data_IF_427903594944
#
_entry.id   IF_427903594944
#
_cell.length_a   1.000
_cell.length_b   1.000
_cell.length_c   1.000
_cell.angle_alpha   90.00
_cell.angle_beta   90.00
_cell.angle_gamma   90.00
#
_symmetry.space_group_name_H-M   'P 1'
#
loop_
_entity.id
_entity.type
_entity.pdbx_description
1 polymer ?
#
# COMPACT_ATOMS: atom_id res chain seq x y z
N UNK A 1 28.29 9.65 -15.19
CA UNK A 1 26.32 10.04 -15.16
C UNK A 1 25.70 10.41 -16.32
N UNK A 2 25.66 9.45 -17.39
CA UNK A 2 25.14 10.19 -18.84
C UNK A 2 23.79 10.76 -18.24
N UNK A 3 23.23 11.78 -18.50
CA UNK A 3 22.20 12.14 -17.97
C UNK A 3 20.69 12.07 -19.01
N UNK A 4 20.00 12.15 -18.40
CA UNK A 4 18.64 11.55 -18.82
C UNK A 4 18.30 12.51 -20.51
N UNK A 5 18.71 13.57 -20.49
CA UNK A 5 18.84 14.61 -21.40
C UNK A 5 19.62 14.20 -22.69
N UNK A 6 21.04 13.91 -22.32
CA UNK A 6 21.75 13.31 -23.00
C UNK A 6 21.77 12.14 -23.62
N UNK A 7 20.83 11.33 -22.70
CA UNK A 7 20.22 9.67 -23.41
C UNK A 7 18.68 9.73 -24.36
N UNK A 8 18.33 11.13 -24.44
CA UNK A 8 16.59 11.64 -24.79
C UNK A 8 17.34 11.80 -26.27
N UNK A 9 19.00 12.57 -26.51
CA UNK A 9 18.92 13.46 -27.26
C UNK A 9 20.25 12.52 -28.27
N UNK A 10 20.84 11.68 -27.52
CA UNK A 10 21.95 10.61 -27.58
C UNK A 10 22.38 10.24 -29.30
N UNK A 11 23.23 10.66 -30.60
CA UNK A 11 23.23 10.10 -31.44
C UNK A 11 22.87 8.30 -31.75
N UNK A 12 22.99 7.74 -30.53
CA UNK A 12 22.87 6.29 -31.11
C UNK A 12 21.11 6.03 -30.40
N UNK A 13 20.76 6.49 -30.32
CA UNK A 13 19.09 6.63 -30.36
C UNK A 13 18.78 7.16 -32.10
N UNK A 14 19.44 6.98 -32.34
CA UNK A 14 19.18 7.79 -34.34
C UNK A 14 18.34 6.41 -34.75
N UNK A 15 18.26 5.55 -34.64
CA UNK A 15 16.91 4.83 -34.90
C UNK A 15 16.15 4.61 -34.19
N UNK A 16 15.86 5.85 -33.45
CA UNK A 16 14.27 5.69 -33.03
C UNK A 16 14.14 7.53 -33.43
N UNK A 17 14.89 8.31 -34.54
CA UNK A 17 14.22 9.03 -34.93
C UNK A 17 13.59 8.60 -36.25
N UNK A 18 12.42 9.10 -36.41
CA UNK A 18 11.93 8.57 -37.90
C UNK A 18 12.52 9.82 -38.81
N UNK A 19 12.70 8.80 -40.45
CA UNK A 19 13.77 9.14 -41.05
C UNK A 19 13.01 10.42 -41.48
N UNK A 20 14.07 11.63 -42.36
CA UNK A 20 13.28 12.67 -42.68
C UNK A 20 12.75 12.64 -43.39
N UNK A 21 12.03 11.89 -44.51
CA UNK A 21 11.27 11.97 -45.83
C UNK A 21 9.57 11.31 -45.43
N UNK A 22 8.97 11.35 -43.62
CA UNK A 22 8.08 11.65 -43.34
C UNK A 22 7.69 12.64 -42.78
N UNK A 23 6.37 12.62 -43.66
CA UNK A 23 5.23 13.79 -43.19
C UNK A 23 5.06 13.76 -41.71
N UNK A 24 4.86 15.26 -41.70
CA UNK A 24 4.38 15.55 -40.24
C UNK A 24 3.32 14.75 -39.61
N UNK A 25 1.98 14.46 -40.27
CA UNK A 25 0.82 13.57 -39.88
C UNK A 25 1.48 12.46 -39.63
N UNK A 26 2.11 11.48 -40.58
CA UNK A 26 2.47 10.32 -40.66
C UNK A 26 3.04 9.69 -39.46
N UNK A 27 4.22 11.07 -38.65
CA UNK A 27 4.76 11.10 -37.52
C UNK A 27 3.63 11.02 -36.29
N UNK A 28 3.18 11.99 -36.30
CA UNK A 28 1.85 12.34 -35.32
C UNK A 28 1.11 10.76 -35.11
N UNK A 29 0.88 9.89 -36.44
CA UNK A 29 0.18 8.85 -36.35
C UNK A 29 1.29 7.99 -35.69
N UNK A 30 2.36 7.41 -35.13
CA UNK A 30 3.00 6.85 -35.16
C UNK A 30 3.75 6.97 -33.57
N UNK A 31 3.67 8.34 -33.16
CA UNK A 31 3.56 8.64 -31.87
C UNK A 31 2.11 8.24 -30.94
N UNK A 32 1.23 8.60 -31.39
CA UNK A 32 -0.08 7.68 -30.96
C UNK A 32 -0.12 6.43 -31.03
N UNK A 33 0.72 5.78 -31.77
CA UNK A 33 0.49 4.50 -32.29
C UNK A 33 1.48 3.24 -31.59
N UNK A 34 3.04 4.25 -31.78
CA UNK A 34 3.56 3.77 -29.85
C UNK A 34 3.29 4.14 -28.42
N UNK A 35 2.42 5.22 -28.33
CA UNK A 35 1.81 5.59 -27.01
C UNK A 35 0.64 4.73 -26.54
N UNK A 36 -0.27 3.92 -27.72
CA UNK A 36 -1.05 2.96 -27.64
C UNK A 36 -0.33 2.03 -27.12
N UNK A 37 0.51 1.24 -27.51
CA UNK A 37 1.23 -0.10 -27.68
C UNK A 37 1.97 -0.02 -26.48
N UNK A 38 2.55 1.21 -25.58
CA UNK A 38 3.40 1.17 -24.35
C UNK A 38 2.67 1.41 -23.67
N UNK A 39 0.89 1.62 -23.46
CA UNK A 39 0.13 1.77 -22.47
C UNK A 39 -0.58 -0.04 -22.68
N UNK A 40 -0.57 -0.78 -24.02
CA UNK A 40 -0.61 -1.72 -23.99
C UNK A 40 0.37 -2.67 -22.91
N UNK A 41 1.27 -2.34 -22.99
CA UNK A 41 2.32 -3.32 -22.69
C UNK A 41 2.45 -2.78 -20.57
N UNK A 42 1.90 -1.83 -20.53
CA UNK A 42 1.87 -1.59 -19.14
C UNK A 42 0.85 -1.95 -18.21
N UNK A 43 -0.39 -1.83 -19.16
CA UNK A 43 -1.39 -2.72 -18.86
C UNK A 43 -1.19 -4.12 -18.43
N UNK A 44 -0.49 -4.88 -18.77
CA UNK A 44 0.05 -6.30 -19.18
C UNK A 44 0.73 -6.53 -18.53
N UNK A 45 1.48 -5.19 -17.53
CA UNK A 45 2.35 -5.15 -16.40
C UNK A 45 4.10 -5.51 -17.14
N UNK A 46 4.22 -5.63 -18.35
CA UNK A 46 5.69 -5.63 -18.88
C UNK A 46 6.11 -3.96 -19.02
N UNK A 47 6.49 -3.94 -18.00
CA UNK A 47 7.66 -2.81 -17.90
C UNK A 47 8.36 -2.45 -18.73
N UNK A 48 9.29 -3.22 -19.11
CA UNK A 48 10.24 -3.31 -20.46
C UNK A 48 10.27 -2.49 -21.30
N UNK A 49 9.50 -3.50 -22.03
CA UNK A 49 8.23 -2.95 -23.55
C UNK A 49 7.60 -1.82 -23.46
N UNK A 50 6.93 -1.68 -22.59
CA UNK A 50 6.03 -0.26 -21.99
C UNK A 50 7.33 0.93 -22.08
N UNK A 51 8.23 0.47 -21.70
CA UNK A 51 9.30 1.98 -21.60
C UNK A 51 9.49 2.14 -22.86
N UNK A 52 10.48 1.18 -23.48
CA UNK A 52 10.63 1.24 -24.78
C UNK A 52 9.96 1.86 -25.73
N UNK A 53 8.89 1.59 -25.81
CA UNK A 53 8.03 2.18 -26.91
C UNK A 53 7.15 3.59 -26.51
N UNK A 54 7.09 3.79 -24.92
CA UNK A 54 7.21 5.21 -24.30
C UNK A 54 8.28 6.11 -25.06
N UNK A 55 9.41 5.72 -24.74
CA UNK A 55 10.54 6.01 -25.37
C UNK A 55 10.91 6.69 -26.78
N UNK A 56 9.92 5.71 -27.45
CA UNK A 56 9.83 5.42 -28.74
C UNK A 56 8.52 7.00 -29.07
N UNK A 57 7.19 6.55 -28.37
CA UNK A 57 6.66 7.44 -28.90
C UNK A 57 7.15 9.44 -28.18
N UNK A 58 8.00 9.07 -27.40
CA UNK A 58 8.53 10.13 -26.74
C UNK A 58 9.35 10.82 -28.00
N UNK A 59 10.26 10.47 -28.61
CA UNK A 59 11.33 10.79 -30.04
C UNK A 59 9.97 11.87 -31.28
N UNK A 60 8.61 11.22 -31.22
CA UNK A 60 7.49 11.90 -31.96
C UNK A 60 6.88 13.10 -31.14
N UNK A 61 7.60 13.63 -30.44
CA UNK A 61 6.81 14.88 -29.61
C UNK A 61 7.55 16.39 -29.50
N UNK A 62 6.69 17.07 -30.61
CA UNK A 62 7.30 18.08 -30.49
C UNK A 62 6.44 18.99 -29.46
N UNK A 63 6.82 20.55 -28.94
CA UNK A 63 6.41 20.87 -28.56
C UNK A 63 6.36 22.55 -29.12
N UNK A 64 5.20 23.67 -29.07
CA UNK A 64 3.67 23.19 -28.11
C UNK A 64 2.85 22.15 -28.46
N UNK A 65 2.77 21.88 -29.95
CA UNK A 65 1.81 20.66 -30.33
C UNK A 65 1.61 19.65 -30.02
N UNK A 66 2.27 18.65 -29.02
CA UNK A 66 2.26 17.39 -28.42
C UNK A 66 2.86 17.35 -26.80
N UNK A 67 2.45 18.94 -26.40
CA UNK A 67 2.35 19.32 -24.99
C UNK A 67 2.35 18.07 -24.23
N UNK A 68 0.78 18.05 -23.71
CA UNK A 68 0.11 16.99 -23.34
C UNK A 68 0.27 15.72 -23.48
N UNK A 69 0.49 15.27 -24.32
CA UNK A 69 0.89 13.74 -24.73
C UNK A 69 2.52 13.41 -24.40
N UNK A 70 2.84 14.08 -24.42
CA UNK A 70 4.42 14.49 -23.76
C UNK A 70 4.63 14.38 -22.19
N UNK A 71 4.00 15.47 -21.78
CA UNK A 71 3.34 15.18 -20.40
C UNK A 71 3.05 13.74 -19.63
N UNK A 72 1.91 13.23 -20.53
CA UNK A 72 1.35 12.01 -19.91
C UNK A 72 2.61 10.71 -20.32
N UNK A 73 3.12 10.33 -21.65
CA UNK A 73 4.56 9.73 -21.81
C UNK A 73 5.46 10.13 -20.52
N UNK A 74 5.93 10.95 -20.01
CA UNK A 74 6.65 11.40 -18.80
C UNK A 74 6.27 10.84 -17.40
N UNK A 75 4.91 11.14 -17.30
CA UNK A 75 4.01 10.27 -16.21
C UNK A 75 4.19 9.20 -16.42
N UNK A 76 3.69 7.95 -17.48
CA UNK A 76 4.14 7.01 -17.56
C UNK A 76 6.10 6.41 -17.33
N UNK A 77 6.46 6.73 -17.68
CA UNK A 77 7.76 6.43 -17.84
C UNK A 77 8.54 7.05 -15.89
N UNK A 78 8.32 8.13 -15.24
CA UNK A 78 8.21 8.40 -13.65
C UNK A 78 7.93 7.39 -13.32
N UNK A 79 6.61 7.40 -13.46
CA UNK A 79 6.11 5.54 -12.42
C UNK A 79 6.59 4.31 -13.04
N UNK A 80 7.47 3.83 -13.87
CA UNK A 80 8.23 2.91 -14.29
C UNK A 80 9.18 2.72 -14.06
N UNK A 81 10.07 4.11 -13.53
CA UNK A 81 11.33 4.39 -13.01
C UNK A 81 10.74 4.04 -11.32
N UNK A 82 10.35 4.45 -10.93
CA UNK A 82 9.50 4.40 -9.55
C UNK A 82 9.07 3.01 -8.82
N UNK A 83 8.40 2.25 -9.72
CA UNK A 83 8.03 0.95 -9.39
C UNK A 83 9.56 0.06 -9.55
N UNK A 84 10.37 0.48 -10.34
CA UNK A 84 11.70 -0.06 -10.74
C UNK A 84 12.69 0.48 -9.61
N UNK A 85 11.88 1.35 -8.23
CA UNK A 85 13.24 2.00 -7.81
C UNK A 85 14.20 2.74 -8.26
N UNK A 86 14.71 3.38 -9.45
CA UNK A 86 15.36 4.06 -10.07
C UNK A 86 15.37 5.23 -10.09
N UNK A 87 15.26 6.26 -8.05
CA UNK A 87 14.89 7.00 -7.66
C UNK A 87 15.71 8.30 -8.51
N UNK A 88 16.64 8.22 -8.69
CA UNK A 88 17.66 9.23 -9.40
C UNK A 88 17.05 9.75 -10.86
N UNK A 89 16.90 8.32 -11.88
CA UNK A 89 15.77 8.46 -13.37
C UNK A 89 14.30 8.81 -13.01
N UNK A 90 13.58 8.99 -12.16
CA UNK A 90 12.29 8.90 -11.49
C UNK A 90 12.65 10.73 -11.36
N UNK A 91 13.44 11.18 -10.25
CA UNK A 91 13.75 12.86 -10.10
C UNK A 91 14.15 13.13 -11.20
N UNK A 92 14.89 12.74 -12.50
CA UNK A 92 15.68 13.62 -13.49
C UNK A 92 14.19 13.81 -14.58
N UNK A 93 13.34 12.27 -14.95
CA UNK A 93 12.26 12.91 -15.24
C UNK A 93 10.69 13.80 -15.13
N UNK A 94 10.76 14.04 -13.61
CA UNK A 94 9.97 14.65 -12.79
C UNK A 94 10.86 16.38 -13.29
N UNK A 95 12.05 16.46 -12.67
CA UNK A 95 12.55 17.56 -13.33
C UNK A 95 12.53 18.33 -14.53
N UNK A 96 12.43 17.14 -15.75
CA UNK A 96 12.30 17.59 -17.28
C UNK A 96 11.07 17.91 -17.32
N UNK A 97 9.93 17.23 -16.65
CA UNK A 97 8.27 17.56 -16.60
C UNK A 97 8.07 19.00 -16.36
N UNK A 98 8.55 19.46 -14.92
CA UNK A 98 8.30 20.29 -14.45
C UNK A 98 9.01 21.80 -15.49
N UNK A 99 10.37 21.46 -15.99
CA UNK A 99 11.02 22.42 -17.24
C UNK A 99 10.04 22.20 -18.40
N UNK A 100 9.03 21.46 -18.73
CA UNK A 100 8.25 21.58 -19.84
C UNK A 100 7.43 22.36 -20.05
N UNK A 101 6.80 21.99 -18.43
CA UNK A 101 5.45 22.93 -17.74
C UNK A 101 5.58 24.35 -17.49
N UNK A 102 6.93 24.71 -16.90
CA UNK A 102 7.07 25.98 -16.89
C UNK A 102 7.46 27.00 -18.12
N UNK A 103 8.20 26.48 -19.20
CA UNK A 103 8.62 26.60 -20.54
C UNK A 103 7.74 26.79 -21.02
N UNK A 104 6.18 26.19 -21.34
CA UNK A 104 5.12 25.81 -21.82
C UNK A 104 4.39 27.08 -21.58
N UNK A 105 4.17 27.77 -20.76
CA UNK A 105 2.82 28.50 -19.90
C UNK A 105 3.02 29.50 -21.07
N UNK A 106 3.72 30.37 -21.61
CA UNK A 106 3.71 31.53 -22.45
C UNK A 106 3.48 31.28 -23.77
N UNK A 107 3.20 29.93 -24.16
CA UNK A 107 2.60 29.29 -25.39
C UNK A 107 1.02 28.89 -24.93
N UNK A 108 0.70 28.90 -24.52
CA UNK A 108 -0.66 28.75 -23.63
C UNK A 108 -1.73 29.85 -23.93
N UNK A 109 -2.45 30.05 -24.89
CA UNK A 109 -3.29 31.38 -24.53
C UNK A 109 -4.20 31.34 -22.96
N UNK A 110 -4.80 29.97 -22.77
CA UNK A 110 -5.82 29.57 -21.42
C UNK A 110 -5.22 28.33 -20.91
N UNK A 111 -4.57 28.35 -19.85
CA UNK A 111 -4.56 27.11 -18.94
C UNK A 111 -5.90 26.52 -18.70
N UNK A 112 -5.88 24.98 -19.26
CA UNK A 112 -7.20 24.34 -19.68
C UNK A 112 -7.42 23.57 -17.98
N UNK A 113 -8.35 22.12 -17.96
CA UNK A 113 -8.13 21.24 -16.60
C UNK A 113 -7.29 20.45 -17.33
N UNK A 114 -6.55 20.38 -18.02
CA UNK A 114 -5.83 19.08 -18.74
C UNK A 114 -4.57 19.79 -18.57
N UNK A 115 -4.09 20.87 -18.62
CA UNK A 115 -2.65 21.27 -18.22
C UNK A 115 -2.76 21.34 -16.26
N UNK A 116 -3.57 21.71 -15.71
CA UNK A 116 -3.65 21.60 -14.27
C UNK A 116 -3.54 19.81 -13.69
N UNK A 117 -4.76 19.25 -14.40
CA UNK A 117 -4.40 18.06 -14.48
C UNK A 117 -2.52 17.25 -14.19
N UNK A 118 -2.00 17.54 -15.48
CA UNK A 118 -0.91 17.11 -15.34
C UNK A 118 0.01 18.07 -14.57
N UNK A 119 -0.13 19.02 -14.36
CA UNK A 119 0.96 19.87 -13.53
C UNK A 119 0.88 19.03 -11.80
N UNK A 120 -0.35 18.94 -11.26
CA UNK A 120 -0.59 17.93 -10.13
C UNK A 120 -0.29 16.84 -10.04
N UNK A 121 -0.44 16.17 -11.65
CA UNK A 121 0.42 14.30 -11.42
C UNK A 121 1.78 14.88 -11.31
N UNK A 122 2.57 15.22 -11.88
CA UNK A 122 3.74 16.00 -11.97
C UNK A 122 4.17 16.38 -10.10
N UNK A 123 3.39 17.13 -9.90
CA UNK A 123 3.74 17.73 -8.26
C UNK A 123 3.48 16.68 -7.13
N UNK A 124 2.87 16.08 -7.47
CA UNK A 124 2.17 14.68 -6.45
C UNK A 124 3.81 13.54 -6.32
N UNK A 125 4.34 13.58 -7.80
CA UNK A 125 5.18 12.56 -7.59
C UNK A 125 6.46 12.87 -7.34
N UNK A 126 6.72 14.59 -7.25
CA UNK A 126 7.93 15.21 -6.69
C UNK A 126 7.44 15.29 -5.24
N UNK A 127 6.71 15.00 -4.82
CA UNK A 127 6.13 14.83 -3.02
C UNK A 127 5.89 16.03 -2.72
N UNK A 128 5.41 16.94 -3.26
CA UNK A 128 4.71 18.42 -3.17
C UNK A 128 3.10 18.29 -3.33
N UNK A 129 2.47 17.37 -2.28
CA UNK A 129 1.10 17.06 -1.73
C UNK A 129 -0.23 17.89 -2.06
N UNK A 130 0.45 19.12 -1.29
CA UNK A 130 -0.57 20.46 -0.82
C UNK A 130 -0.27 21.32 -2.44
N UNK A 131 0.58 21.34 -2.77
CA UNK A 131 0.23 22.06 -4.42
C UNK A 131 -0.15 20.83 -6.02
N UNK A 132 -0.02 19.88 -5.67
CA UNK A 132 -0.68 18.63 -6.55
C UNK A 132 -2.04 18.83 -6.14
N UNK A 133 -2.42 18.69 -4.71
CA UNK A 133 -4.48 19.38 -4.17
C UNK A 133 -5.02 20.31 -5.22
N UNK A 134 -3.92 21.45 -4.46
CA UNK A 134 -4.74 22.48 -4.97
C UNK A 134 -4.78 22.66 -6.30
N UNK A 135 -3.49 21.69 -7.01
CA UNK A 135 -3.89 22.02 -8.80
C UNK A 135 -4.98 20.89 -9.14
N UNK A 136 -5.12 19.65 -8.63
CA UNK A 136 -6.12 18.38 -8.96
C UNK A 136 -7.27 19.47 -8.53
N UNK A 137 -7.51 20.21 -7.55
CA UNK A 137 -9.02 21.09 -7.54
C UNK A 137 -9.48 22.23 -8.27
N UNK A 138 -8.32 22.44 -9.12
CA UNK A 138 -8.10 23.94 -10.05
C UNK A 138 -8.46 22.71 -11.09
N UNK A 139 -7.94 21.73 -11.42
CA UNK A 139 -8.54 20.61 -12.90
C UNK A 139 -10.19 20.37 -12.94
N UNK A 140 -10.32 19.49 -11.95
CA UNK A 140 -11.68 19.15 -11.42
C UNK A 140 -12.57 20.74 -11.57
N UNK A 141 -12.33 21.92 -10.97
CA UNK A 141 -13.41 22.85 -11.37
C UNK A 141 -13.29 22.67 -12.85
N UNK A 142 -12.24 23.16 -13.14
CA UNK A 142 -12.33 23.54 -14.90
C UNK A 142 -13.01 22.04 -15.69
N UNK A 143 -12.52 21.28 -15.31
CA UNK A 143 -13.27 20.03 -16.48
C UNK A 143 -14.75 20.15 -16.09
N UNK A 144 -15.00 20.09 -15.40
CA UNK A 144 -16.99 20.25 -14.97
C UNK A 144 -17.35 21.25 -15.60
N UNK A 145 -17.08 22.87 -15.68
CA UNK A 145 -16.61 24.15 -16.96
C UNK A 145 -16.45 23.89 -18.27
N UNK A 146 -15.47 22.67 -18.53
CA UNK A 146 -15.04 22.28 -20.02
C UNK A 146 -15.90 21.11 -20.83
N UNK A 147 -16.70 20.42 -19.81
CA UNK A 147 -17.70 19.12 -20.02
C UNK A 147 -16.66 18.15 -20.31
N UNK A 148 -15.65 18.14 -19.50
CA UNK A 148 -14.78 17.03 -19.63
C UNK A 148 -15.03 15.97 -18.74
N UNK A 149 -15.88 14.78 -19.16
CA UNK A 149 -16.45 13.82 -18.07
C UNK A 149 -15.48 12.97 -17.71
N UNK A 150 -14.57 12.59 -18.64
CA UNK A 150 -13.48 11.55 -18.36
C UNK A 150 -12.22 12.01 -17.76
N UNK A 151 -12.02 13.44 -17.54
CA UNK A 151 -10.91 14.06 -17.01
C UNK A 151 -11.34 14.65 -15.29
N UNK A 152 -12.71 14.57 -15.55
CA UNK A 152 -13.32 14.80 -14.04
C UNK A 152 -13.30 13.61 -13.24
N UNK A 153 -13.46 12.61 -14.03
CA UNK A 153 -13.57 11.22 -13.32
C UNK A 153 -11.68 10.94 -12.71
N UNK A 154 -11.14 11.49 -13.60
CA UNK A 154 -9.43 11.56 -12.98
C UNK A 154 -8.64 12.20 -12.39
N UNK A 155 -9.19 13.50 -12.26
CA UNK A 155 -9.43 14.33 -10.96
C UNK A 155 -9.82 14.21 -9.45
N UNK A 156 -11.24 13.02 -9.74
CA UNK A 156 -11.77 12.40 -8.38
C UNK A 156 -10.79 11.61 -7.89
N UNK A 157 -10.47 11.02 -8.86
CA UNK A 157 -9.38 9.33 -7.87
C UNK A 157 -7.99 9.71 -7.87
N UNK A 158 -7.85 10.88 -8.19
CA UNK A 158 -6.06 11.54 -7.76
C UNK A 158 -6.28 12.43 -6.85
N UNK A 159 -7.60 13.28 -6.47
CA UNK A 159 -7.35 13.72 -5.19
C UNK A 159 -8.01 13.20 -3.97
N UNK A 160 -8.65 11.75 -4.35
CA UNK A 160 -8.73 10.82 -3.27
C UNK A 160 -7.62 10.22 -2.66
N UNK A 161 -7.23 10.01 -4.04
CA UNK A 161 -5.40 9.77 -3.76
C UNK A 161 -4.45 10.14 -2.74
N UNK A 162 -4.72 11.42 -3.23
CA UNK A 162 -3.91 12.39 -2.82
C UNK A 162 -4.61 12.90 -0.84
N UNK A 163 -5.72 12.31 -0.86
CA UNK A 163 -6.80 12.73 0.45
C UNK A 163 -6.01 11.25 1.46
N UNK A 164 -6.26 10.28 0.58
CA UNK A 164 -5.43 8.72 1.10
C UNK A 164 -3.86 9.15 1.52
N UNK A 165 -3.52 9.76 0.67
CA UNK A 165 -1.56 9.61 1.25
C UNK A 165 -1.49 10.56 1.79
N UNK A 166 -2.29 11.66 2.60
CA UNK A 166 -2.37 12.72 3.72
C UNK A 166 -2.71 12.21 5.02
N UNK A 167 -3.52 10.78 4.90
CA UNK A 167 -4.49 10.09 5.99
C UNK A 167 -5.92 10.95 5.92
N UNK A 168 -6.50 11.32 5.32
CA UNK A 168 -7.37 11.79 5.39
C UNK A 168 -8.64 11.22 4.45
N UNK A 169 -9.09 9.79 5.46
CA UNK A 169 -9.78 9.15 5.38
C UNK A 169 -11.25 9.47 4.64
N UNK A 170 -11.61 10.47 4.95
CA UNK A 170 -13.16 10.54 5.05
C UNK A 170 -13.28 11.64 3.92
N UNK A 171 -12.19 12.48 3.48
CA UNK A 171 -12.18 13.02 2.20
C UNK A 171 -11.90 12.38 1.19
N UNK A 172 -10.95 11.85 1.22
CA UNK A 172 -11.07 10.14 0.26
C UNK A 172 -12.31 9.43 -0.18
N UNK A 173 -13.15 9.23 0.56
CA UNK A 173 -14.21 8.31 0.72
C UNK A 173 -15.28 9.24 0.10
N UNK A 174 -15.42 10.15 0.51
CA UNK A 174 -16.30 11.10 -0.33
C UNK A 174 -16.15 11.40 -2.04
N UNK A 175 -14.65 11.62 -2.02
CA UNK A 175 -14.68 12.20 -3.58
C UNK A 175 -14.33 10.41 -4.10
N UNK A 176 -14.19 8.80 -3.71
CA UNK A 176 -14.80 8.43 -3.92
C UNK A 176 -16.02 7.90 -4.55
N UNK A 177 -16.73 8.21 -3.61
CA UNK A 177 -18.83 8.24 -3.58
C UNK A 177 -19.06 9.21 -4.93
N UNK A 178 -18.22 10.41 -4.87
CA UNK A 178 -18.65 11.24 -6.04
C UNK A 178 -18.48 10.34 -7.54
N UNK A 179 -17.21 10.35 -7.18
CA UNK A 179 -15.97 9.51 -8.40
C UNK A 179 -16.96 7.92 -9.12
N UNK A 180 -17.52 7.04 -7.77
CA UNK A 180 -18.58 6.20 -8.28
C UNK A 180 -20.23 6.40 -8.62
N UNK A 181 -20.70 7.69 -8.52
CA UNK A 181 -21.89 8.08 -8.91
C UNK A 181 -22.00 8.34 -10.60
N UNK A 182 -20.26 9.53 -10.93
CA UNK A 182 -19.89 9.51 -12.54
C UNK A 182 -19.91 8.03 -12.97
N UNK A 183 -19.36 7.27 -12.64
CA UNK A 183 -18.72 5.91 -13.54
C UNK A 183 -19.84 5.10 -13.73
N UNK A 184 -20.97 5.69 -13.12
CA UNK A 184 -22.52 5.04 -13.67
C UNK A 184 -22.49 5.54 -14.93
N UNK A 185 -22.52 6.55 -15.64
CA UNK A 185 -22.82 6.76 -16.53
C UNK A 185 -21.53 6.72 -17.20
N UNK A 186 -20.33 6.80 -17.27
CA UNK A 186 -18.94 6.77 -17.71
C UNK A 186 -18.84 5.56 -18.61
N UNK A 187 -19.19 4.23 -17.63
CA UNK A 187 -19.30 3.09 -18.01
C UNK A 187 -17.34 2.88 -17.95
N UNK A 188 -16.71 3.10 -17.36
CA UNK A 188 -14.97 3.11 -17.95
C UNK A 188 -14.69 1.89 -16.98
N UNK A 189 -13.75 0.33 -16.87
CA UNK A 189 -14.19 -0.64 -16.41
C UNK A 189 -12.87 -0.30 -15.82
N UNK A 190 -11.53 0.52 -16.07
CA UNK A 190 -10.52 0.71 -15.42
C UNK A 190 -10.83 1.55 -14.40
N UNK A 191 -11.35 2.36 -14.89
CA UNK A 191 -11.64 3.70 -13.61
C UNK A 191 -11.96 3.03 -12.27
N UNK A 192 -13.06 1.75 -12.66
CA UNK A 192 -14.09 1.58 -11.44
C UNK A 192 -13.04 0.39 -10.89
N UNK A 193 -11.98 -0.08 -11.56
CA UNK A 193 -11.06 -1.14 -11.05
C UNK A 193 -10.21 -0.60 -10.03
N UNK A 194 -9.79 0.59 -10.22
CA UNK A 194 -8.82 1.76 -9.69
C UNK A 194 -9.62 2.36 -8.33
N UNK A 195 -11.03 2.80 -8.60
CA UNK A 195 -11.80 3.35 -7.48
C UNK A 195 -11.64 1.85 -6.60
N UNK A 196 -12.13 0.80 -6.71
CA UNK A 196 -12.55 -0.15 -6.18
C UNK A 196 -11.38 -0.53 -5.16
N UNK A 197 -10.15 -0.48 -5.79
CA UNK A 197 -8.59 -0.65 -4.96
C UNK A 197 -8.25 0.01 -4.26
N UNK A 198 -8.72 1.78 -4.23
CA UNK A 198 -8.47 2.92 -3.53
C UNK A 198 -9.46 2.52 -2.05
N UNK A 199 -10.59 2.06 -2.44
CA UNK A 199 -11.73 1.95 -1.21
C UNK A 199 -11.08 0.82 -0.27
N UNK A 200 -10.56 0.15 -1.24
CA UNK A 200 -9.78 -1.36 -0.24
C UNK A 200 -9.22 -0.83 0.42
N UNK A 201 -7.82 -0.10 -0.48
CA UNK A 201 -6.38 0.57 0.66
C UNK A 201 -7.38 1.46 1.88
N UNK A 202 -8.28 2.17 2.08
CA UNK A 202 -8.75 2.85 3.15
C UNK A 202 -9.46 2.22 3.66
N UNK A 203 -10.51 1.20 3.38
CA UNK A 203 -10.62 -0.05 4.37
C UNK A 203 -10.22 -0.80 5.14
N UNK A 204 -8.98 -1.17 4.78
CA UNK A 204 -8.04 -1.79 4.81
C UNK A 204 -7.02 -0.88 6.22
N UNK A 205 -6.06 0.16 5.86
CA UNK A 205 -5.97 0.94 7.22
C UNK A 205 -7.43 1.65 8.22
N UNK A 206 -8.41 1.37 7.89
CA UNK A 206 -9.69 1.52 8.98
C UNK A 206 -10.09 0.48 9.35
N UNK A 207 -9.21 -0.67 9.35
CA UNK A 207 -9.93 -1.67 9.80
C UNK A 207 -11.16 -2.72 9.35
N UNK A 208 -11.42 -2.41 8.58
CA UNK A 208 -13.11 -2.30 7.88
C UNK A 208 -12.60 -3.92 6.90
N UNK A 209 -12.10 -4.74 7.12
CA UNK A 209 -11.75 -5.96 6.73
C UNK A 209 -12.48 -6.34 5.57
N UNK A 210 -13.90 -7.00 5.86
CA UNK A 210 -14.97 -7.39 5.15
C UNK A 210 -15.34 -6.31 4.02
N UNK A 211 -15.48 -5.38 3.75
CA UNK A 211 -15.53 -3.91 2.77
C UNK A 211 -14.30 -4.14 2.25
N UNK A 212 -12.72 -4.01 2.68
CA UNK A 212 -12.07 -3.93 2.12
C UNK A 212 -11.80 -5.20 0.98
N UNK A 213 -12.27 -6.64 1.52
CA UNK A 213 -12.02 -8.11 0.56
C UNK A 213 -13.11 -7.45 -0.19
N UNK A 214 -14.15 -7.04 -0.24
CA UNK A 214 -15.42 -7.19 -0.85
C UNK A 214 -14.74 -6.01 -2.03
N UNK A 215 -14.05 -4.91 -1.56
CA UNK A 215 -14.07 -3.85 -2.77
C UNK A 215 -12.63 -4.23 -3.54
N UNK A 216 -11.85 -5.13 -2.81
CA UNK A 216 -10.21 -5.64 -3.54
C UNK A 216 -11.09 -6.94 -4.74
N UNK A 217 -12.13 -8.08 -4.66
CA UNK A 217 -13.00 -8.65 -5.37
C UNK A 217 -13.20 -7.87 -6.51
N UNK A 218 -14.23 -6.86 -6.35
CA UNK A 218 -14.79 -5.75 -7.63
C UNK A 218 -13.90 -5.06 -8.03
N UNK A 219 -12.39 -4.51 -7.46
CA UNK A 219 -11.03 -4.53 -8.36
C UNK A 219 -11.05 -5.36 -9.54
N UNK A 220 -10.66 -6.41 -8.94
CA UNK A 220 -10.25 -7.75 -9.99
C UNK A 220 -11.18 -8.09 -11.20
N UNK A 221 -12.37 -7.94 -10.83
CA UNK A 221 -13.31 -8.59 -11.67
C UNK A 221 -13.56 -7.53 -12.51
N UNK A 222 -13.61 -5.76 -12.28
CA UNK A 222 -13.21 -4.88 -13.59
C UNK A 222 -11.78 -5.01 -14.39
N UNK A 223 -10.79 -5.40 -13.69
CA UNK A 223 -9.80 -5.04 -14.09
C UNK A 223 -9.12 -6.12 -15.35
N UNK A 224 -9.89 -7.38 -14.76
CA UNK A 224 -10.13 -8.81 -15.72
C UNK A 224 -10.66 -8.42 -17.14
N UNK A 225 -11.43 -7.66 -17.06
CA UNK A 225 -11.82 -7.40 -18.08
C UNK A 225 -11.38 -6.61 -19.27
N UNK A 226 -10.20 -5.76 -18.52
CA UNK A 226 -9.40 -4.82 -19.27
C UNK A 226 -7.77 -5.48 -19.74
N UNK A 227 -7.91 -6.47 -18.82
CA UNK A 227 -6.66 -7.43 -18.75
C UNK A 227 -5.54 -6.70 -17.78
N UNK A 228 -5.81 -5.64 -17.04
CA UNK A 228 -4.65 -4.45 -16.38
C UNK A 228 -3.88 -5.63 -15.09
N UNK A 229 -2.71 -6.49 -15.37
CA UNK A 229 -2.53 -7.15 -14.95
C UNK A 229 -1.57 -6.40 -13.80
N UNK A 230 -0.82 -5.30 -13.82
CA UNK A 230 0.25 -4.58 -13.26
C UNK A 230 -0.71 -4.13 -11.84
N UNK A 231 -1.84 -3.96 -12.04
CA UNK A 231 -2.45 -4.15 -9.82
C UNK A 231 -2.94 -5.21 -9.16
N UNK A 232 -2.51 -6.47 -10.27
CA UNK A 232 -3.16 -7.68 -9.35
C UNK A 232 -2.27 -8.00 -8.39
N UNK A 233 -0.83 -7.93 -8.65
CA UNK A 233 0.10 -7.77 -7.38
C UNK A 233 -0.16 -7.43 -5.76
N UNK A 234 -0.81 -6.23 -5.99
CA UNK A 234 -0.61 -4.94 -5.33
C UNK A 234 -2.18 -5.40 -4.42
N UNK A 235 -3.61 -5.98 -5.20
CA UNK A 235 -4.29 -6.74 -5.27
C UNK A 235 -4.02 -7.90 -4.11
N UNK A 236 -3.87 -8.67 -4.50
CA UNK A 236 -3.39 -10.09 -3.64
C UNK A 236 -2.35 -9.41 -2.11
N UNK A 237 -1.11 -8.88 -2.55
CA UNK A 237 -0.48 -8.14 -1.03
C UNK A 237 -1.57 -7.57 0.25
N UNK A 238 -2.42 -6.70 -0.25
CA UNK A 238 -3.74 -6.00 0.55
C UNK A 238 -4.20 -6.60 0.83
N UNK A 239 -5.13 -7.92 -0.07
CA UNK A 239 -6.04 -9.36 0.29
C UNK A 239 -5.05 -10.33 2.23
N UNK A 240 -3.71 -10.04 1.30
CA UNK A 240 -2.28 -10.92 2.13
C UNK A 240 -2.42 -10.25 3.61
N UNK A 241 -2.53 -8.65 3.28
CA UNK A 241 -2.59 -8.02 4.79
C UNK A 241 -3.49 -7.86 5.69
N UNK A 242 -4.87 -8.22 4.81
CA UNK A 242 -6.23 -8.41 5.42
C UNK A 242 -5.85 -9.70 6.35
N UNK A 243 -5.59 -10.89 6.03
CA UNK A 243 -5.26 -12.07 6.54
C UNK A 243 -4.26 -11.82 7.83
N UNK A 244 -2.67 -10.91 7.56
CA UNK A 244 -2.13 -10.84 8.51
C UNK A 244 -2.47 -10.09 9.94
N UNK A 245 -3.53 -8.92 9.48
CA UNK A 245 -3.93 -8.63 10.25
C UNK A 245 -5.09 -8.78 11.19
N UNK A 246 -5.60 -10.17 10.70
CA UNK A 246 -6.63 -11.21 11.44
C UNK A 246 -5.78 -11.88 11.81
N UNK A 247 -4.85 -12.13 11.94
CA UNK A 247 -3.78 -13.48 12.32
C UNK A 247 -4.14 -14.72 11.87
N UNK A 248 -4.57 -14.92 10.39
CA UNK A 248 -4.59 -15.74 9.90
C UNK A 248 -3.10 -16.18 8.83
N UNK A 249 -2.39 -16.20 9.60
CA UNK A 249 -0.62 -15.96 8.93
C UNK A 249 -0.52 -16.75 7.55
N UNK A 250 -0.88 -17.96 7.71
CA UNK A 250 -0.85 -19.41 6.81
C UNK A 250 -1.86 -18.94 5.42
N UNK A 251 -2.73 -18.16 5.89
CA UNK A 251 -3.57 -17.38 4.58
C UNK A 251 -2.62 -16.55 3.70
N UNK A 252 -2.40 -15.35 5.28
CA UNK A 252 -1.57 -14.48 4.32
C UNK A 252 -0.36 -14.39 3.54
N UNK A 253 0.32 -15.66 4.47
CA UNK A 253 1.96 -15.62 3.65
C UNK A 253 1.05 -16.86 1.52
N UNK A 254 0.01 -17.07 1.68
CA UNK A 254 -0.38 -18.06 0.62
C UNK A 254 -0.89 -16.39 -0.16
N UNK A 255 -1.51 -15.40 0.15
CA UNK A 255 -1.80 -14.54 -0.70
C UNK A 255 -0.34 -13.61 -1.06
N UNK A 256 0.57 -13.31 0.18
CA UNK A 256 1.75 -12.88 -0.42
C UNK A 256 2.82 -13.42 -1.48
N UNK A 257 2.62 -15.39 -1.36
CA UNK A 257 3.22 -15.85 -2.67
C UNK A 257 2.69 -15.57 -3.98
N UNK A 258 0.91 -15.10 -4.16
CA UNK A 258 0.42 -15.43 -5.07
C UNK A 258 0.54 -13.97 -5.48
N UNK A 259 0.72 -12.66 -4.38
CA UNK A 259 1.32 -11.16 -4.87
C UNK A 259 2.74 -11.84 -5.99
N UNK A 260 3.82 -12.18 -5.18
CA UNK A 260 4.96 -12.69 -6.24
C UNK A 260 4.57 -13.20 -7.40
N UNK A 261 3.82 -14.38 -7.18
CA UNK A 261 3.78 -15.00 -9.09
C UNK A 261 2.88 -14.21 -9.75
N UNK A 262 2.41 -13.15 -9.33
CA UNK A 262 1.54 -12.37 -10.10
C UNK A 262 2.40 -11.04 -10.98
N UNK A 263 3.42 -11.09 -10.83
CA UNK A 263 4.52 -9.83 -11.27
C UNK A 263 5.81 -10.30 -11.34
N UNK A 264 6.75 -9.90 -12.84
CA UNK A 264 8.33 -10.23 -12.45
C UNK A 264 9.01 -9.20 -11.72
N UNK A 265 9.50 -9.94 -10.85
CA UNK A 265 10.74 -9.44 -9.43
C UNK A 265 11.49 -7.97 -9.83
N UNK A 266 12.23 -8.35 -11.46
CA UNK A 266 13.11 -7.28 -11.97
C UNK A 266 12.64 -6.08 -12.18
N UNK A 267 11.17 -6.01 -12.97
CA UNK A 267 9.98 -5.02 -12.98
C UNK A 267 9.38 -4.77 -12.34
N UNK A 268 9.02 -5.37 -11.40
CA UNK A 268 7.92 -4.52 -9.95
C UNK A 268 8.75 -4.88 -8.30
N UNK A 269 10.32 -4.10 -8.54
CA UNK A 269 11.01 -4.31 -7.36
C UNK A 269 10.49 -3.86 -5.95
N UNK A 270 9.61 -2.42 -6.21
CA UNK A 270 9.07 -1.85 -5.44
C UNK A 270 7.77 -2.64 -4.78
N UNK A 271 6.96 -3.36 -5.39
CA UNK A 271 6.20 -4.25 -5.17
C UNK A 271 6.81 -5.78 -4.39
N UNK A 272 7.70 -6.44 -5.03
CA UNK A 272 8.78 -7.41 -4.26
C UNK A 272 9.23 -6.74 -2.80
N UNK A 273 9.59 -5.98 -2.67
CA UNK A 273 10.36 -5.36 -1.55
C UNK A 273 9.19 -5.04 -0.38
N UNK A 274 8.23 -4.87 -0.67
CA UNK A 274 7.12 -4.49 0.05
C UNK A 274 6.43 -5.99 0.51
N UNK A 275 6.51 -7.06 -0.88
CA UNK A 275 5.90 -8.00 -0.06
C UNK A 275 6.81 -8.87 0.49
N UNK A 276 8.28 -8.99 0.73
CA UNK A 276 9.06 -8.99 1.52
C UNK A 276 9.14 -8.69 2.59
N UNK A 277 9.26 -7.69 2.93
CA UNK A 277 8.86 -7.16 4.38
C UNK A 277 7.53 -7.49 4.67
N UNK A 278 6.37 -7.92 4.26
CA UNK A 278 5.14 -8.47 4.70
C UNK A 278 5.63 -10.26 5.40
N UNK A 279 6.26 -10.77 4.75
CA UNK A 279 6.33 -12.00 4.58
C UNK A 279 7.80 -12.52 5.74
N UNK A 280 8.87 -11.36 6.17
CA UNK A 280 10.01 -11.15 7.08
C UNK A 280 8.92 -11.03 8.18
N UNK A 281 8.06 -9.98 8.06
CA UNK A 281 7.39 -9.65 9.35
C UNK A 281 6.23 -10.80 9.92
N UNK A 282 5.90 -11.63 9.30
CA UNK A 282 5.23 -13.28 9.57
C UNK A 282 5.98 -13.69 9.97
N UNK A 283 7.11 -14.48 9.32
CA UNK A 283 8.00 -15.28 9.42
C UNK A 283 9.07 -15.13 10.72
N UNK A 284 8.66 -13.87 11.02
CA UNK A 284 9.91 -13.15 12.17
C UNK A 284 10.23 -14.67 13.37
N UNK A 285 11.19 -14.93 13.28
CA UNK A 285 11.52 -15.98 13.91
C UNK A 285 12.21 -15.70 15.26
N UNK A 286 12.30 -14.44 14.96
CA UNK A 286 12.62 -13.93 16.35
C UNK A 286 11.70 -13.36 17.35
N UNK A 287 10.41 -13.49 16.90
CA UNK A 287 9.18 -13.49 17.69
C UNK A 287 8.54 -14.51 18.55
N UNK A 288 8.69 -14.56 20.25
CA UNK A 288 7.91 -15.48 20.50
C UNK A 288 6.50 -15.54 20.79
N UNK A 289 5.75 -14.33 20.81
CA UNK A 289 4.64 -14.29 21.27
C UNK A 289 3.74 -13.05 19.84
N UNK A 290 2.91 -13.20 19.15
CA UNK A 290 1.92 -12.67 18.83
C UNK A 290 0.91 -12.26 19.35
N UNK A 291 0.41 -11.21 19.91
CA UNK A 291 -1.05 -10.97 20.75
C UNK A 291 -1.82 -10.43 19.76
N UNK A 292 -2.86 -10.91 19.65
CA UNK A 292 -4.21 -10.10 18.74
C UNK A 292 -5.39 -10.26 20.33
N UNK A 293 -5.52 -9.08 20.47
CA UNK A 293 -6.45 -8.78 21.27
C UNK A 293 -7.86 -8.71 21.00
N UNK A 294 -8.14 -8.20 19.83
CA UNK A 294 -9.45 -8.01 18.75
C UNK A 294 -9.85 -9.16 18.33
N UNK A 295 -9.00 -10.05 17.71
CA UNK A 295 -9.53 -11.34 17.25
C UNK A 295 -9.41 -11.98 18.25
N UNK A 296 -8.72 -11.93 19.40
CA UNK A 296 -8.54 -12.83 21.04
C UNK A 296 -7.93 -14.47 20.79
N UNK A 297 -6.98 -13.91 19.37
CA UNK A 297 -5.51 -15.08 19.55
C UNK A 297 -4.33 -14.19 19.69
N UNK A 298 -3.95 -15.67 20.39
CA UNK A 298 -2.59 -15.57 20.41
C UNK A 298 -1.26 -16.60 19.84
N UNK A 299 -0.29 -16.08 18.84
CA UNK A 299 0.09 -16.99 18.23
C UNK A 299 1.88 -17.29 19.15
N UNK A 300 1.60 -18.39 19.68
CA UNK A 300 2.82 -18.45 20.61
C UNK A 300 3.63 -19.57 18.89
N UNK A 301 5.26 -19.35 19.40
CA UNK A 301 6.27 -19.85 18.38
C UNK A 301 6.21 -21.24 18.22
N UNK A 302 5.78 -21.88 18.94
CA UNK A 302 5.90 -23.42 18.96
C UNK A 302 4.74 -24.23 19.37
N UNK A 303 3.83 -23.62 19.99
CA UNK A 303 2.43 -24.11 20.15
C UNK A 303 1.48 -23.43 19.01
N UNK A 304 1.84 -22.24 18.25
CA UNK A 304 1.29 -22.21 17.03
C UNK A 304 -0.26 -20.87 17.68
N UNK A 305 -0.93 -20.63 16.52
CA UNK A 305 -2.13 -19.88 17.16
C UNK A 305 -3.22 -20.86 18.43
N UNK A 306 -3.31 -19.95 18.99
CA UNK A 306 -4.11 -20.16 20.67
C UNK A 306 -5.14 -19.52 20.39
N UNK A 307 -6.98 -20.17 20.31
CA UNK A 307 -7.78 -19.43 20.44
C UNK A 307 -8.13 -18.91 22.20
N UNK A 308 -8.52 -18.00 22.36
CA UNK A 308 -8.72 -16.96 23.83
C UNK A 308 -10.67 -16.98 23.46
N UNK A 309 -11.26 -17.42 22.39
CA UNK A 309 -12.60 -16.63 22.48
C UNK A 309 -13.58 -16.50 23.88
N UNK A 310 -13.54 -18.21 24.48
CA UNK A 310 -14.54 -18.42 25.65
C UNK A 310 -12.95 -17.76 26.83
N UNK A 311 -11.97 -17.39 26.73
CA UNK A 311 -11.36 -16.98 27.94
C UNK A 311 -10.77 -15.50 28.22
N UNK A 312 -12.03 -14.74 27.84
CA UNK A 312 -11.99 -13.51 28.17
C UNK A 312 -10.58 -13.21 29.13
N UNK A 313 -10.40 -13.81 30.19
CA UNK A 313 -10.14 -13.03 31.67
C UNK A 313 -8.79 -13.51 31.50
N UNK A 314 -8.55 -14.60 31.01
CA UNK A 314 -6.99 -14.94 31.02
C UNK A 314 -6.06 -14.11 29.73
N UNK A 315 -7.00 -13.43 28.61
CA UNK A 315 -6.45 -12.83 27.45
C UNK A 315 -5.89 -11.44 27.93
N UNK A 316 -6.95 -11.15 29.12
CA UNK A 316 -6.64 -9.98 29.67
C UNK A 316 -5.83 -9.64 31.00
N UNK A 317 -5.50 -10.89 31.67
CA UNK A 317 -4.41 -11.06 32.26
C UNK A 317 -3.21 -11.25 31.24
N UNK A 318 -3.20 -11.86 30.23
CA UNK A 318 -1.59 -11.89 29.49
C UNK A 318 -1.73 -10.60 28.71
N UNK A 319 -2.61 -9.75 28.26
CA UNK A 319 -2.52 -8.63 28.11
C UNK A 319 -1.87 -7.63 28.87
N UNK A 320 -2.03 -8.04 29.97
CA UNK A 320 -1.60 -6.52 30.95
C UNK A 320 -0.03 -6.89 31.13
N UNK A 321 -0.05 -8.12 31.72
CA UNK A 321 1.62 -8.53 32.03
C UNK A 321 2.65 -8.06 30.57
N UNK A 322 1.90 -9.04 29.67
CA UNK A 322 2.85 -8.96 28.80
C UNK A 322 3.09 -7.25 27.79
N UNK A 323 2.37 -5.92 28.38
CA UNK A 323 2.33 -5.08 27.96
C UNK A 323 3.12 -4.24 28.94
N UNK A 324 3.84 -4.54 29.97
CA UNK A 324 4.84 -4.15 30.75
C UNK A 324 5.40 -5.34 31.30
N UNK A 325 6.55 -5.95 30.24
CA UNK A 325 7.35 -7.12 30.67
C UNK A 325 8.18 -6.41 31.85
N UNK A 326 8.72 -6.95 32.78
CA UNK A 326 9.13 -6.98 34.03
C UNK A 326 8.77 -6.46 35.36
N UNK A 327 7.33 -5.42 35.03
CA UNK A 327 6.96 -5.15 35.80
C UNK A 327 6.02 -5.96 36.44
N UNK A 328 6.35 -5.80 37.79
CA UNK A 328 5.07 -6.83 38.86
C UNK A 328 4.04 -6.43 38.87
N UNK A 329 3.17 -7.11 38.73
CA UNK A 329 1.58 -7.34 38.88
C UNK A 329 1.28 -7.69 40.37
N UNK A 330 0.92 -7.22 41.31
CA UNK A 330 0.54 -7.64 43.02
C UNK A 330 -0.96 -8.04 42.55
N UNK A 331 -1.11 -8.60 43.62
CA UNK A 331 -2.87 -9.59 43.57
C UNK A 331 -3.89 -8.26 43.50
N UNK A 332 -3.53 -7.32 44.22
CA UNK A 332 -4.72 -5.68 44.55
C UNK A 332 -4.91 -4.81 42.94
N UNK A 333 -3.45 -4.89 42.43
CA UNK A 333 -3.36 -4.20 41.00
C UNK A 333 -4.02 -5.13 40.23
N UNK A 334 -3.80 -6.43 40.37
CA UNK A 334 -4.79 -7.63 38.95
C UNK A 334 -6.11 -7.37 39.49
N UNK A 335 -6.53 -7.61 41.25
CA UNK A 335 -8.19 -7.65 41.07
C UNK A 335 -8.53 -6.57 40.11
N UNK A 336 -8.29 -4.95 40.69
CA UNK A 336 -8.73 -3.75 40.20
C UNK A 336 -8.44 -3.61 38.43
N UNK A 337 -7.44 -4.04 38.15
CA UNK A 337 -7.56 -4.12 36.48
C UNK A 337 -8.13 -5.00 35.77
N UNK A 338 -8.55 -6.24 36.20
CA UNK A 338 -8.95 -7.16 35.60
C UNK A 338 -10.61 -7.80 36.14
N UNK A 339 -11.28 -7.69 37.41
CA UNK A 339 -12.11 -7.62 37.57
C UNK A 339 -12.79 -6.20 38.01
N UNK A 340 -12.43 -5.18 38.12
CA UNK A 340 -12.71 -3.87 38.35
C UNK A 340 -12.91 -3.72 39.95
N UNK A 341 -12.78 -4.69 40.75
CA UNK A 341 -13.05 -4.78 42.28
C UNK A 341 -12.01 -4.18 42.89
N UNK A 342 -12.28 -3.82 44.48
CA UNK A 342 -11.73 -4.01 45.20
C UNK A 342 -10.97 -5.10 45.74
N UNK A 343 -9.60 -5.34 45.93
CA UNK A 343 -8.82 -6.34 46.08
C UNK A 343 -9.46 -7.38 47.61
N UNK A 344 -9.94 -8.32 47.76
CA UNK A 344 -10.38 -9.05 48.98
C UNK A 344 -9.79 -10.54 48.79
N UNK A 345 -9.24 -10.70 49.85
CA UNK A 345 -8.23 -12.43 49.75
C UNK A 345 -9.49 -13.63 49.59
N UNK A 346 -10.40 -13.32 50.06
CA UNK A 346 -11.08 -14.70 49.79
C UNK A 346 -11.89 -15.04 48.73
N UNK A 347 -12.01 -13.85 48.19
CA UNK A 347 -12.50 -14.45 46.48
C UNK A 347 -11.48 -14.31 46.01
N UNK A 348 -10.25 -13.12 45.42
CA UNK A 348 -9.65 -13.02 44.48
C UNK A 348 -8.22 -13.46 44.69
N UNK A 349 -7.73 -14.06 45.67
CA UNK A 349 -6.51 -15.39 45.61
C UNK A 349 -6.93 -16.57 44.77
N UNK A 350 -7.97 -17.31 45.13
CA UNK A 350 -8.33 -18.20 44.55
C UNK A 350 -8.76 -18.04 43.11
N UNK A 351 -9.34 -16.85 42.20
CA UNK A 351 -8.96 -16.65 41.25
C UNK A 351 -8.07 -16.03 39.96
N UNK A 352 -7.20 -15.29 40.91
CA UNK A 352 -5.95 -14.81 40.18
C UNK A 352 -4.83 -16.43 40.26
N UNK A 353 -4.98 -16.92 41.25
CA UNK A 353 -4.23 -18.36 41.36
C UNK A 353 -5.02 -19.51 40.21
N UNK A 354 -5.80 -19.69 40.10
CA UNK A 354 -6.45 -20.51 39.19
C UNK A 354 -6.06 -19.90 37.46
N UNK A 355 -6.60 -18.66 37.59
CA UNK A 355 -6.27 -18.15 36.31
C UNK A 355 -5.34 -18.14 35.69
N UNK A 356 -3.97 -17.75 36.41
CA UNK A 356 -2.58 -17.66 36.10
C UNK A 356 -2.15 -19.04 35.89
N UNK A 357 -2.41 -19.98 36.79
CA UNK A 357 -2.12 -21.80 36.27
C UNK A 357 -2.65 -21.93 35.15
N UNK A 358 -4.21 -21.61 34.79
CA UNK A 358 -4.57 -22.19 33.28
C UNK A 358 -3.82 -21.53 32.56
N UNK A 359 -3.73 -20.25 32.25
CA UNK A 359 -3.08 -19.36 31.34
C UNK A 359 -1.86 -20.14 31.35
N UNK A 360 -1.01 -19.81 31.99
CA UNK A 360 0.63 -21.20 32.04
C UNK A 360 0.65 -22.19 31.10
N UNK A 361 -0.90 -22.92 31.51
CA UNK A 361 -0.91 -24.32 30.63
C UNK A 361 -1.09 -24.18 29.35
N UNK A 362 -1.86 -23.29 29.17
CA UNK A 362 -2.44 -22.59 27.47
C UNK A 362 -1.14 -22.18 26.67
N UNK A 363 -0.33 -21.56 27.42
CA UNK A 363 0.88 -20.44 26.81
C UNK A 363 2.48 -21.09 26.60
N UNK A 364 2.59 -21.98 27.61
CA UNK A 364 3.73 -22.35 28.40
C UNK A 364 3.47 -23.80 27.49
N UNK A 365 4.35 -24.42 26.84
CA UNK A 365 4.69 -25.85 26.38
C UNK A 365 5.09 -26.62 27.66
N UNK A 366 4.68 -27.78 27.36
CA UNK A 366 5.04 -29.25 28.14
C UNK A 366 6.09 -29.77 27.97
N UNK A 367 7.62 -29.97 28.56
CA UNK A 367 8.75 -30.94 28.23
C UNK A 367 8.13 -31.65 27.55
N UNK A 368 6.81 -32.61 27.54
CA UNK A 368 6.67 -33.92 26.72
C UNK A 368 5.95 -33.91 25.69
N UNK A 369 5.17 -32.80 24.97
CA UNK A 369 4.58 -32.57 23.90
C UNK A 369 5.35 -32.29 22.58
N UNK A 370 6.76 -32.38 22.32
CA UNK A 370 7.86 -32.16 21.10
C UNK A 370 8.54 -33.55 21.16
N UNK A 371 7.81 -34.48 20.30
CA UNK A 371 9.07 -35.08 19.58
C UNK A 371 10.22 -35.22 20.09
N UNK A 372 10.59 -35.77 20.98
CA UNK A 372 11.97 -36.50 21.57
C UNK A 372 12.71 -35.21 21.42
N UNK A 373 12.86 -34.16 21.43
CA UNK A 373 13.98 -33.16 21.61
C UNK A 373 13.71 -32.21 23.05
N UNK A 374 14.71 -31.81 23.68
CA UNK A 374 14.76 -31.75 24.69
C UNK A 374 14.13 -30.13 24.80
N UNK A 375 13.22 -29.64 24.27
CA UNK A 375 12.80 -28.17 24.67
C UNK A 375 13.17 -27.61 26.09
N UNK A 376 13.72 -26.62 26.31
CA UNK A 376 13.98 -25.79 27.56
C UNK A 376 12.36 -25.59 28.05
N UNK A 377 11.97 -25.70 28.79
CA UNK A 377 10.71 -24.99 29.03
C UNK A 377 10.79 -23.16 29.04
N UNK A 378 10.16 -23.01 28.57
CA UNK A 378 10.20 -21.31 28.14
C UNK A 378 8.98 -20.97 29.31
N UNK A 379 9.26 -20.11 30.24
CA UNK A 379 8.34 -19.47 31.01
C UNK A 379 8.11 -18.30 31.19
N UNK A 380 6.91 -17.71 30.61
CA UNK A 380 6.00 -16.40 29.85
C UNK A 380 5.49 -15.67 30.80
N UNK A 381 5.27 -17.06 32.22
CA UNK A 381 5.05 -15.66 33.46
C UNK A 381 6.36 -16.01 34.57
N UNK A 382 6.67 -14.99 35.48
CA UNK A 382 7.11 -15.14 35.84
C UNK A 382 6.25 -14.41 37.17
N UNK A 383 6.61 -15.81 38.60
CA UNK A 383 5.99 -14.86 40.09
C UNK A 383 7.57 -14.22 40.55
N UNK A 384 7.18 -13.56 41.14
CA UNK A 384 8.01 -12.86 42.20
C UNK A 384 7.49 -12.33 43.71
N UNK A 385 8.27 -12.24 44.22
CA UNK A 385 7.56 -11.56 45.68
C UNK A 385 6.40 -11.03 45.81
N UNK A 386 6.58 -10.11 44.74
CA UNK A 386 5.66 -8.87 44.64
C UNK A 386 4.88 -8.91 43.79
N UNK A 387 4.54 -10.30 43.32
CA UNK A 387 3.32 -10.76 42.21
C UNK A 387 3.63 -11.55 40.78
N UNK A 388 3.06 -11.16 39.87
CA UNK A 388 3.42 -11.57 38.58
C UNK A 388 3.83 -10.59 38.13
N UNK A 389 4.57 -10.84 36.55
CA UNK A 389 5.35 -10.54 35.39
C UNK A 389 5.40 -10.83 34.39
N UNK A 390 5.27 -10.53 33.53
CA UNK A 390 5.64 -11.34 31.81
C UNK A 390 7.28 -11.04 32.13
N UNK A 391 7.55 -12.40 31.36
CA UNK A 391 9.48 -12.15 31.12
C UNK A 391 10.27 -11.12 29.96
N UNK A 392 10.54 -10.46 30.48
CA UNK A 392 11.15 -9.29 29.80
C UNK A 392 12.09 -9.92 28.76
N UNK A 393 12.44 -11.44 28.83
CA UNK A 393 13.28 -11.83 27.54
C UNK A 393 13.03 -12.10 26.39
N UNK A 394 11.68 -12.57 26.21
CA UNK A 394 10.41 -12.78 25.75
C UNK A 394 9.73 -11.52 24.70
N UNK A 395 10.06 -12.04 23.36
CA UNK A 395 10.16 -10.77 22.32
C UNK A 395 8.63 -10.93 21.99
N UNK A 396 8.18 -10.22 22.55
CA UNK A 396 6.13 -10.15 22.21
C UNK A 396 5.47 -8.85 21.05
N UNK A 397 5.28 -9.11 19.99
CA UNK A 397 4.51 -8.57 19.08
C UNK A 397 3.31 -8.26 19.39
N UNK A 398 2.42 -6.92 19.58
CA UNK A 398 1.01 -6.99 19.55
C UNK A 398 0.26 -6.54 18.21
N UNK A 399 -0.60 -6.70 17.79
CA UNK A 399 -1.87 -6.83 16.94
C UNK A 399 -2.09 -4.81 17.02
N UNK A 400 -1.70 -4.05 16.07
CA UNK A 400 -2.36 -2.97 15.87
C UNK A 400 -1.31 -1.80 17.20
N UNK A 401 -0.37 -2.05 18.28
CA UNK A 401 0.05 -1.20 18.57
C UNK A 401 1.31 -0.25 17.74
N UNK A 402 1.42 -0.47 16.57
CA UNK A 402 2.17 0.19 15.60
C UNK A 402 1.29 1.28 15.21
N UNK A 403 1.06 2.32 15.93
CA UNK A 403 0.10 3.71 15.48
C UNK A 403 1.85 4.47 16.03
N UNK A 404 3.07 3.96 16.20
CA UNK A 404 4.07 4.88 15.22
C UNK A 404 3.78 5.30 13.91
N UNK A 405 3.71 6.67 13.03
CA UNK A 405 3.90 6.93 11.81
C UNK A 405 5.13 6.56 11.43
N UNK A 406 5.20 5.44 10.93
CA UNK A 406 6.61 5.31 10.51
C UNK A 406 6.21 6.39 9.70
N UNK A 407 7.23 7.52 9.53
CA UNK A 407 7.35 8.25 8.69
C UNK A 407 7.83 7.49 7.33
N UNK A 408 6.63 7.41 6.51
CA UNK A 408 7.07 6.91 5.22
C UNK A 408 8.31 7.49 4.38
N UNK A 409 9.28 6.88 4.77
CA UNK A 409 10.53 7.59 3.03
C UNK A 409 9.74 7.81 2.07
N UNK A 410 10.07 8.80 1.78
CA UNK A 410 9.63 9.15 0.25
C UNK A 410 9.29 7.95 -0.90
N UNK A 411 10.04 7.11 -0.99
CA UNK A 411 9.71 5.79 -1.52
C UNK A 411 8.33 5.17 -1.46
N UNK A 412 7.57 5.45 -0.05
CA UNK A 412 6.60 4.66 -0.26
C UNK A 412 4.94 5.66 -0.34
N UNK A 413 5.28 6.69 -1.07
CA UNK A 413 4.57 7.32 -1.45
C UNK A 413 3.27 6.11 -2.37
N UNK A 414 1.95 5.99 -2.47
CA UNK A 414 0.57 5.51 -3.53
C UNK A 414 1.26 6.57 -4.39
N UNK A 415 1.96 6.06 -5.48
CA UNK A 415 2.30 7.00 -6.78
C UNK A 415 1.06 6.96 -7.67
N UNK A 416 -0.41 6.60 -7.31
CA UNK A 416 -1.19 6.59 -7.65
C UNK A 416 -1.22 5.11 -8.86
N UNK A 417 -2.80 4.86 -8.50
CA UNK A 417 -2.96 3.73 -9.62
C UNK A 417 -2.86 4.50 -10.66
N UNK A 418 -2.21 4.07 -11.79
CA UNK A 418 -2.44 4.46 -13.70
C UNK A 418 -3.63 4.66 -14.02
N UNK A 419 -4.16 5.84 -14.08
CA UNK A 419 -5.40 6.62 -14.18
C UNK A 419 -4.72 7.04 -15.51
#
# INVERSE_FOLDING_TARGET
>A
MTNIQEQLIDPSMAFLNPPKEFDFETQDELGKANYSLAKVHYDKGDLEQSETYFLKALSYTEIPRHLFLKLKILGFLIRIASERLENEKASELISLAEGIMESSIHHLGTLNSEYFYNLAVIKNYGGSFEEARENFQIAYKKSKEENEPELLAKCLLALSTNYYNGQRYQEALDGLDQLKELLTILNKNYLNGAMNFKYAKIFLDLERFEEAQNHYNKAIYYLQDKKCWNLLGYIQLGKGQIYKKKGEYEKALQFFKFAQECVDKNQFKRLSSLIEQEVQDVNDSSIDFYLDRTNRKVHERSLGTIDFKHRFVLLEILYLLAKNPGIYYDKDKLAKSIWKDEYNPLIHDKLIYTSVSRLRKLIEPDKDALDGKRVSKRTYIIRGKDGYTFNPDVKIRFHMESKTPVKRAIGNVDLGSPV
#
